data_IF_062311613309
#
_entry.id   IF_062311613309
#
_cell.length_a   1.000
_cell.length_b   1.000
_cell.length_c   1.000
_cell.angle_alpha   90.00
_cell.angle_beta   90.00
_cell.angle_gamma   90.00
#
_symmetry.space_group_name_H-M   'P 1'
#
loop_
_entity.id
_entity.type
_entity.pdbx_description
1 polymer ?
#
# COMPACT_ATOMS: atom_id res chain seq x y z
N UNK A 1 27.74 7.65 -55.47
CA UNK A 1 26.90 6.49 -55.86
C UNK A 1 25.73 6.67 -54.81
N UNK A 2 24.53 7.38 -55.15
CA UNK A 2 23.43 7.70 -54.69
C UNK A 2 22.10 6.35 -54.97
N UNK A 3 21.23 6.27 -53.66
CA UNK A 3 20.43 5.50 -53.93
C UNK A 3 19.32 6.16 -53.14
N UNK A 4 18.11 6.54 -53.65
CA UNK A 4 16.75 6.67 -52.70
C UNK A 4 16.24 5.55 -52.96
N UNK A 5 15.52 5.30 -51.59
CA UNK A 5 14.62 4.19 -51.84
C UNK A 5 13.05 5.11 -51.13
N UNK A 6 11.94 5.18 -52.11
CA UNK A 6 10.93 5.50 -51.63
C UNK A 6 9.44 4.84 -50.85
N UNK A 7 9.21 5.46 -49.86
CA UNK A 7 8.29 5.15 -48.94
C UNK A 7 6.57 5.07 -50.03
N UNK A 8 6.36 3.46 -50.00
CA UNK A 8 5.05 3.85 -49.94
C UNK A 8 3.80 3.94 -49.07
N UNK A 9 3.14 4.91 -49.30
CA UNK A 9 2.05 4.64 -48.02
C UNK A 9 0.81 3.71 -48.89
N UNK A 10 0.54 2.88 -47.73
CA UNK A 10 -0.92 1.98 -48.32
C UNK A 10 -2.37 2.24 -47.04
N UNK A 11 -2.95 3.00 -47.41
CA UNK A 11 -4.11 3.87 -46.69
C UNK A 11 -5.34 2.45 -46.96
N UNK A 12 -5.65 2.03 -45.85
CA UNK A 12 -6.72 0.99 -45.46
C UNK A 12 -8.00 1.60 -45.24
N UNK A 13 -8.91 2.00 -46.13
CA UNK A 13 -10.40 2.31 -46.18
C UNK A 13 -10.82 0.80 -45.12
N UNK A 14 -12.17 1.44 -44.34
CA UNK A 14 -12.85 0.19 -43.63
C UNK A 14 -14.00 0.72 -44.37
N UNK A 15 -14.52 -0.15 -44.86
CA UNK A 15 -15.95 -0.48 -45.53
C UNK A 15 -16.79 -0.69 -44.07
N UNK A 16 -17.89 -0.14 -44.19
CA UNK A 16 -19.00 -0.75 -43.01
C UNK A 16 -19.98 -1.13 -43.68
N UNK A 17 -20.33 -2.35 -43.63
CA UNK A 17 -21.31 -3.45 -44.28
C UNK A 17 -22.63 -2.69 -43.08
N UNK A 18 -23.99 -2.38 -43.70
CA UNK A 18 -25.13 -2.43 -42.91
C UNK A 18 -25.52 -4.09 -43.59
N UNK A 19 -26.13 -5.19 -42.44
CA UNK A 19 -27.24 -6.45 -42.86
C UNK A 19 -28.52 -5.86 -42.23
N UNK A 20 -29.31 -6.92 -42.63
CA UNK A 20 -30.99 -6.48 -42.31
C UNK A 20 -31.20 -6.71 -41.16
N UNK A 21 -32.21 -6.22 -40.62
CA UNK A 21 -32.91 -6.92 -39.56
C UNK A 21 -33.80 -7.99 -40.00
N UNK A 22 -33.98 -8.79 -38.87
CA UNK A 22 -35.00 -10.02 -38.74
C UNK A 22 -35.91 -9.46 -38.31
N UNK A 23 -37.06 -9.57 -38.52
CA UNK A 23 -38.38 -9.34 -37.77
C UNK A 23 -38.82 -10.74 -36.87
N UNK A 24 -39.07 -11.05 -35.66
CA UNK A 24 -39.45 -12.11 -34.86
C UNK A 24 -41.09 -11.60 -34.77
N UNK A 25 -41.79 -12.83 -35.35
CA UNK A 25 -43.13 -13.06 -35.35
C UNK A 25 -43.63 -12.98 -33.65
N UNK A 26 -44.76 -12.30 -33.17
CA UNK A 26 -45.60 -12.23 -32.43
C UNK A 26 -46.61 -13.86 -31.99
N UNK A 27 -46.18 -14.59 -30.98
CA UNK A 27 -46.52 -16.21 -30.94
C UNK A 27 -47.76 -15.45 -29.75
N UNK A 28 -48.81 -15.42 -29.46
CA UNK A 28 -49.70 -15.72 -28.18
C UNK A 28 -49.72 -16.75 -27.89
N UNK A 29 -49.59 -17.10 -26.68
CA UNK A 29 -50.17 -18.56 -26.25
C UNK A 29 -50.72 -17.89 -24.30
N UNK A 30 -51.87 -17.44 -24.30
CA UNK A 30 -52.28 -17.28 -22.89
C UNK A 30 -52.27 -18.51 -22.22
N UNK A 31 -51.28 -18.91 -20.76
CA UNK A 31 -52.02 -19.50 -19.82
C UNK A 31 -51.57 -19.04 -18.54
N UNK A 32 -52.49 -18.69 -17.34
CA UNK A 32 -53.08 -17.84 -16.45
C UNK A 32 -52.30 -19.47 -15.34
N UNK A 33 -51.88 -18.86 -14.48
CA UNK A 33 -51.50 -19.70 -13.12
C UNK A 33 -51.21 -18.30 -12.22
N UNK A 34 -52.87 -18.41 -11.73
CA UNK A 34 -52.29 -17.47 -10.42
C UNK A 34 -51.58 -18.25 -9.52
N UNK A 35 -50.37 -17.27 -9.05
CA UNK A 35 -50.10 -17.00 -7.34
C UNK A 35 -48.50 -17.66 -7.46
N UNK A 36 -47.99 -16.36 -7.45
CA UNK A 36 -46.28 -16.25 -6.19
C UNK A 36 -46.35 -14.62 -6.20
N UNK A 37 -46.07 -14.63 -5.12
CA UNK A 37 -44.84 -13.29 -4.74
C UNK A 37 -45.01 -12.30 -5.62
N UNK A 38 -45.56 -10.55 -5.20
CA UNK A 38 -45.04 -9.77 -5.71
C UNK A 38 -43.43 -9.32 -5.83
N UNK A 39 -42.57 -9.72 -6.40
CA UNK A 39 -41.33 -9.88 -6.88
C UNK A 39 -40.85 -8.79 -5.91
N UNK A 40 -40.39 -8.75 -5.57
CA UNK A 40 -39.24 -7.57 -4.47
C UNK A 40 -37.97 -7.50 -5.92
N UNK A 41 -37.41 -6.44 -7.01
CA UNK A 41 -36.81 -6.40 -7.35
C UNK A 41 -35.20 -6.71 -6.83
N UNK A 42 -35.17 -8.47 -7.05
CA UNK A 42 -34.30 -8.76 -6.08
C UNK A 42 -32.77 -7.93 -6.43
N UNK A 43 -32.99 -6.98 -6.72
CA UNK A 43 -31.71 -6.46 -7.02
C UNK A 43 -31.15 -4.87 -6.07
N UNK A 44 -32.63 -4.68 -5.86
CA UNK A 44 -32.81 -3.13 -4.95
C UNK A 44 -32.11 -3.87 -3.62
N UNK A 45 -31.17 -2.50 -3.51
CA UNK A 45 -30.92 -2.91 -1.54
C UNK A 45 -32.39 -2.42 -0.84
N UNK A 46 -32.80 -3.15 0.31
CA UNK A 46 -33.45 -2.38 1.24
C UNK A 46 -33.01 -1.65 2.23
N UNK A 47 -34.44 -1.04 2.53
CA UNK A 47 -33.42 0.61 3.64
C UNK A 47 -32.64 -0.05 4.61
N UNK A 48 -32.79 -1.44 4.98
CA UNK A 48 -31.59 -1.87 5.93
C UNK A 48 -30.54 -1.83 5.77
N UNK A 49 -30.81 -2.37 4.45
CA UNK A 49 -29.26 -2.63 3.60
C UNK A 49 -28.51 -1.18 3.42
N UNK A 50 -29.46 -0.47 2.84
CA UNK A 50 -28.98 1.39 2.39
C UNK A 50 -28.38 1.56 3.86
N UNK A 51 -28.62 1.60 4.83
CA UNK A 51 -28.58 2.47 6.72
C UNK A 51 -27.37 1.37 6.72
N UNK A 52 -26.90 0.03 6.76
CA UNK A 52 -25.80 -0.57 7.06
C UNK A 52 -24.61 0.10 5.80
N UNK A 53 -24.91 0.00 4.52
CA UNK A 53 -24.00 0.77 3.40
C UNK A 53 -23.46 1.92 3.99
N UNK A 54 -24.27 3.04 4.65
CA UNK A 54 -23.85 4.20 5.61
C UNK A 54 -22.84 4.07 6.51
N UNK A 55 -23.04 2.67 6.93
CA UNK A 55 -21.20 2.77 7.85
C UNK A 55 -20.02 2.25 7.05
N UNK A 56 -20.01 2.28 5.99
CA UNK A 56 -18.98 2.01 4.80
C UNK A 56 -18.50 3.75 3.97
N UNK A 57 -19.45 4.59 3.74
CA UNK A 57 -19.26 5.82 3.17
C UNK A 57 -20.22 6.85 4.05
N UNK A 58 -19.45 7.92 3.73
CA UNK A 58 -18.33 8.37 2.67
C UNK A 58 -16.99 7.54 3.75
N UNK A 59 -16.12 8.11 2.71
CA UNK A 59 -14.69 8.20 3.39
C UNK A 59 -14.19 9.26 4.85
N UNK A 60 -14.15 9.54 5.57
CA UNK A 60 -13.98 10.29 6.16
C UNK A 60 -12.74 11.88 5.86
N UNK A 61 -12.75 12.02 6.90
CA UNK A 61 -11.41 13.22 6.86
C UNK A 61 -10.69 12.39 7.37
N UNK A 62 -9.02 12.78 6.83
CA UNK A 62 -7.83 11.78 7.21
C UNK A 62 -7.65 11.78 8.59
N UNK A 63 -7.66 10.96 9.15
CA UNK A 63 -7.29 11.00 10.58
C UNK A 63 -6.19 11.95 11.03
N UNK A 64 -6.26 12.78 11.98
CA UNK A 64 -5.13 13.71 12.49
C UNK A 64 -3.98 12.48 13.17
N UNK A 65 -2.95 12.86 12.72
CA UNK A 65 -1.37 12.36 13.60
C UNK A 65 -1.13 13.32 14.10
N UNK A 66 -1.01 13.50 15.75
CA UNK A 66 -0.84 14.64 16.44
C UNK A 66 0.89 14.29 16.79
N UNK A 67 1.39 12.08 16.47
CA UNK A 67 2.99 12.25 16.68
C UNK A 67 3.65 13.05 15.96
N UNK A 68 2.87 13.39 14.67
CA UNK A 68 3.90 14.51 13.13
C UNK A 68 3.16 15.91 13.64
N UNK A 69 3.37 16.95 14.43
CA UNK A 69 3.12 18.06 13.98
C UNK A 69 3.60 18.70 12.67
N UNK A 70 3.57 18.13 11.82
CA UNK A 70 4.00 18.95 10.19
C UNK A 70 3.05 17.67 9.02
N UNK A 71 2.64 16.93 9.83
CA UNK A 71 1.21 15.81 9.21
C UNK A 71 0.54 16.65 7.70
N UNK A 72 -0.23 17.84 8.50
CA UNK A 72 -0.83 18.10 7.27
C UNK A 72 -0.04 19.94 6.89
N UNK A 73 1.28 19.97 7.19
CA UNK A 73 1.50 21.11 6.81
C UNK A 73 2.58 21.05 5.28
N UNK A 74 2.02 22.16 4.29
CA UNK A 74 1.73 22.22 2.88
C UNK A 74 3.04 21.92 2.49
N UNK A 75 4.38 22.74 3.07
CA UNK A 75 5.97 22.98 2.62
C UNK A 75 6.42 21.57 2.94
N UNK A 76 6.17 20.84 3.95
CA UNK A 76 6.32 19.67 4.36
C UNK A 76 5.99 18.17 3.14
N UNK A 77 4.43 18.29 3.64
CA UNK A 77 3.97 17.50 2.01
C UNK A 77 4.82 17.68 0.92
N UNK A 78 5.08 18.87 0.55
CA UNK A 78 6.26 18.94 -1.05
C UNK A 78 7.56 18.45 -0.69
N UNK A 79 8.33 18.46 0.47
CA UNK A 79 9.26 18.01 0.25
C UNK A 79 9.26 16.68 0.57
N UNK A 80 8.24 16.17 1.21
CA UNK A 80 7.78 14.66 0.99
C UNK A 80 7.77 13.95 -0.08
N UNK A 81 7.11 14.81 -1.02
CA UNK A 81 6.64 14.54 -2.48
C UNK A 81 7.83 14.49 -3.16
N UNK A 82 9.39 15.16 -3.24
CA UNK A 82 10.37 15.75 -4.00
C UNK A 82 11.04 14.16 -3.32
N UNK A 83 11.02 13.63 -1.50
CA UNK A 83 11.50 12.74 -1.35
C UNK A 83 11.24 11.45 -1.74
N UNK A 84 10.32 11.21 -1.99
CA UNK A 84 9.70 9.94 -2.45
C UNK A 84 10.26 9.63 -3.91
N UNK A 85 10.06 10.64 -4.74
CA UNK A 85 10.65 10.34 -6.21
C UNK A 85 11.92 10.37 -6.33
N UNK A 86 12.80 10.90 -5.12
CA UNK A 86 14.09 11.03 -5.18
C UNK A 86 15.30 9.49 -5.05
N UNK A 87 15.43 8.69 -5.72
CA UNK A 87 16.35 7.89 -5.91
C UNK A 87 17.11 8.13 -5.52
N UNK A 88 18.35 9.38 -5.51
CA UNK A 88 19.82 9.07 -5.37
C UNK A 88 20.94 8.94 -4.57
N UNK A 89 19.91 8.88 -3.45
CA UNK A 89 20.65 8.57 -1.88
C UNK A 89 20.13 6.68 -1.94
N UNK A 90 20.03 6.34 -2.58
CA UNK A 90 19.56 4.33 -2.67
C UNK A 90 20.72 3.46 -2.87
N UNK A 91 20.98 2.46 -1.89
CA UNK A 91 21.90 1.92 -2.41
C UNK A 91 22.46 1.24 -3.48
N UNK A 92 23.14 0.04 -3.97
CA UNK A 92 23.58 -0.62 -4.88
C UNK A 92 22.39 -1.80 -4.75
N UNK A 93 22.38 -1.74 -6.42
CA UNK A 93 21.36 -2.96 -6.90
C UNK A 93 21.87 -4.17 -6.66
N UNK A 94 21.41 -4.84 -6.09
CA UNK A 94 21.90 -6.92 -5.85
C UNK A 94 21.41 -7.36 -6.87
N UNK A 95 20.61 -6.85 -7.67
CA UNK A 95 19.93 -7.77 -8.74
C UNK A 95 19.70 -6.59 -10.04
N UNK A 96 20.48 -7.22 -11.16
CA UNK A 96 20.75 -6.02 -12.25
C UNK A 96 19.05 -6.26 -13.29
N UNK A 97 19.08 -5.57 -14.56
CA UNK A 97 18.14 -5.79 -15.17
C UNK A 97 17.76 -6.97 -15.90
N UNK A 98 18.97 -7.94 -15.82
CA UNK A 98 18.94 -9.34 -16.17
C UNK A 98 18.24 -10.04 -14.99
N UNK A 99 18.33 -9.70 -13.99
CA UNK A 99 17.22 -10.18 -12.68
C UNK A 99 15.69 -9.89 -12.66
N UNK A 100 15.54 -9.05 -14.04
CA UNK A 100 14.00 -8.27 -13.38
C UNK A 100 13.70 -7.45 -12.70
N UNK A 101 14.45 -6.66 -12.64
CA UNK A 101 14.57 -5.30 -12.08
C UNK A 101 13.59 -4.21 -12.59
N UNK A 102 12.90 -4.33 -13.35
CA UNK A 102 12.53 -3.30 -14.05
C UNK A 102 13.25 -2.36 -14.93
N UNK A 103 14.33 -2.58 -15.10
CA UNK A 103 15.57 -1.46 -15.89
C UNK A 103 15.75 -0.36 -15.40
N UNK A 104 15.62 -1.21 -13.72
CA UNK A 104 16.42 -0.19 -12.69
C UNK A 104 17.81 0.60 -12.96
N UNK A 105 18.62 -0.73 -13.79
CA UNK A 105 19.96 -0.73 -13.62
C UNK A 105 20.85 -1.68 -13.86
N UNK A 106 22.22 -1.86 -13.61
CA UNK A 106 22.81 -3.04 -13.78
C UNK A 106 23.21 -3.45 -12.25
N UNK A 107 23.35 -4.34 -11.49
CA UNK A 107 24.46 -4.44 -10.47
C UNK A 107 25.57 -3.84 -10.09
N UNK A 108 25.64 -3.27 -8.52
CA UNK A 108 26.29 -2.40 -8.29
C UNK A 108 26.31 -0.47 -8.79
N UNK A 109 25.35 -0.90 -9.24
CA UNK A 109 24.86 0.99 -10.00
C UNK A 109 23.71 1.39 -8.21
N UNK A 110 24.17 2.82 -8.21
CA UNK A 110 23.62 3.36 -6.78
C UNK A 110 22.75 4.26 -7.18
N UNK A 111 21.75 4.75 -6.59
CA UNK A 111 20.70 5.63 -6.79
C UNK A 111 19.79 5.50 -8.36
N UNK A 112 19.01 4.40 -7.47
CA UNK A 112 17.97 3.80 -8.87
C UNK A 112 17.08 3.63 -8.43
N UNK A 113 16.73 3.28 -7.05
CA UNK A 113 15.07 2.97 -6.34
C UNK A 113 14.78 4.09 -5.75
N UNK A 114 13.71 4.38 -5.79
CA UNK A 114 12.64 5.69 -4.84
C UNK A 114 11.34 4.66 -4.38
N UNK A 115 10.86 5.58 -3.50
CA UNK A 115 9.66 4.87 -3.12
C UNK A 115 8.69 4.62 -4.62
N UNK A 116 8.50 5.44 -5.49
CA UNK A 116 7.64 5.53 -6.48
C UNK A 116 8.30 4.11 -7.78
N UNK A 117 9.42 3.48 -7.31
CA UNK A 117 9.81 2.58 -8.35
C UNK A 117 9.02 0.88 -7.42
N UNK A 118 8.73 0.94 -6.24
CA UNK A 118 7.90 0.28 -6.01
C UNK A 118 6.46 0.71 -5.57
N UNK A 119 6.13 1.86 -5.18
CA UNK A 119 4.48 2.16 -5.33
C UNK A 119 4.22 3.05 -6.36
N UNK A 120 3.98 2.40 -7.72
CA UNK A 120 3.20 3.41 -9.02
C UNK A 120 2.18 4.27 -9.01
N UNK A 121 2.13 5.07 -9.23
CA UNK A 121 1.83 5.70 -9.29
C UNK A 121 0.11 5.79 -8.91
N UNK A 122 -0.60 5.24 -9.75
CA UNK A 122 -2.35 5.08 -9.67
C UNK A 122 -2.91 4.05 -8.90
N UNK A 123 -1.91 3.09 -8.43
CA UNK A 123 -2.81 2.01 -7.66
C UNK A 123 -1.79 2.14 -6.34
N UNK A 124 -0.75 2.68 -6.39
CA UNK A 124 -0.08 2.66 -5.45
C UNK A 124 0.53 0.92 -5.38
N UNK A 125 0.58 -0.03 -5.52
CA UNK A 125 1.18 -1.33 -5.88
C UNK A 125 2.39 -1.43 -6.48
N UNK A 126 3.61 -1.89 -6.36
CA UNK A 126 4.14 -2.61 -7.87
C UNK A 126 3.70 -3.64 -8.74
N UNK A 127 3.95 -3.71 -9.66
CA UNK A 127 3.42 -4.37 -10.47
C UNK A 127 4.82 -4.84 -11.46
N UNK A 128 5.94 -4.78 -10.97
CA UNK A 128 7.51 -5.23 -11.86
C UNK A 128 7.74 -6.69 -11.37
N UNK A 129 7.50 -7.01 -10.62
CA UNK A 129 7.47 -8.77 -9.39
C UNK A 129 7.25 -9.57 -10.04
N UNK A 130 6.10 -9.33 -10.74
CA UNK A 130 6.08 -10.72 -11.59
C UNK A 130 7.00 -11.34 -12.69
N UNK A 131 6.93 -12.83 -12.34
CA UNK A 131 5.87 -13.41 -11.62
C UNK A 131 5.92 -13.36 -10.40
N UNK A 132 6.67 -12.88 -9.50
CA UNK A 132 7.12 -13.92 -8.15
C UNK A 132 6.58 -12.81 -7.34
N UNK A 133 5.81 -11.67 -7.61
CA UNK A 133 4.82 -11.07 -6.53
C UNK A 133 5.44 -10.20 -5.48
N UNK A 134 6.69 -10.45 -5.13
CA UNK A 134 7.14 -9.82 -3.78
C UNK A 134 8.08 -8.61 -4.36
N UNK A 135 7.53 -7.25 -3.29
CA UNK A 135 8.60 -5.94 -4.14
C UNK A 135 10.00 -6.32 -4.92
N UNK A 136 10.32 -5.63 -5.42
CA UNK A 136 11.80 -5.56 -5.74
C UNK A 136 12.50 -3.82 -5.93
N UNK A 137 12.85 -3.78 -4.94
CA UNK A 137 13.87 -2.36 -4.82
C UNK A 137 15.38 -3.09 -5.13
N UNK A 138 16.41 -2.80 -4.60
CA UNK A 138 18.16 -2.77 -4.50
C UNK A 138 17.84 -4.49 -4.83
N UNK A 139 17.16 -5.17 -4.35
CA UNK A 139 16.65 -6.74 -3.90
C UNK A 139 15.75 -7.10 -3.99
N UNK A 140 15.10 -8.42 -4.14
CA UNK A 140 13.57 -9.20 -3.37
C UNK A 140 13.43 -8.71 -2.44
N UNK A 141 12.40 -7.70 -2.14
CA UNK A 141 11.50 -8.03 -0.68
C UNK A 141 10.92 -9.29 -0.56
N UNK A 142 10.60 -9.51 1.07
CA UNK A 142 9.62 -10.51 1.41
C UNK A 142 8.66 -10.64 1.32
N UNK A 143 8.16 -9.33 0.79
CA UNK A 143 6.15 -9.12 0.68
C UNK A 143 5.87 -8.26 -0.13
N UNK A 144 4.64 -8.15 -0.71
CA UNK A 144 4.43 -7.45 -1.83
C UNK A 144 3.96 -5.89 -1.11
N UNK A 145 4.17 -5.03 -2.28
CA UNK A 145 4.17 -3.29 -1.93
C UNK A 145 2.50 -3.26 -1.83
N UNK A 146 2.63 -2.41 -0.91
CA UNK A 146 1.26 -2.36 -0.25
C UNK A 146 0.70 -0.66 -1.20
N UNK A 147 -0.73 -0.67 -1.32
CA UNK A 147 -1.08 0.44 -2.14
C UNK A 147 -1.23 1.51 -1.20
N UNK A 148 -0.23 2.53 -0.95
CA UNK A 148 0.03 3.98 -0.98
C UNK A 148 -0.92 5.13 -0.94
N UNK A 149 -2.05 5.19 -1.89
CA UNK A 149 -3.29 5.72 -1.90
C UNK A 149 -4.31 5.41 -0.63
N UNK A 150 -4.92 5.92 0.25
CA UNK A 150 -5.55 5.89 1.10
C UNK A 150 -5.17 5.27 2.62
N UNK A 151 -3.48 4.96 2.48
CA UNK A 151 -2.69 4.22 3.66
C UNK A 151 -3.26 5.04 4.77
N UNK A 152 -3.74 6.30 4.85
CA UNK A 152 -3.44 7.51 5.91
C UNK A 152 -4.97 7.13 7.07
N UNK A 153 -5.55 6.18 6.55
CA UNK A 153 -7.12 5.46 7.20
C UNK A 153 -6.50 4.88 7.81
N UNK A 154 -5.21 3.58 7.51
CA UNK A 154 -5.27 2.81 8.37
C UNK A 154 -4.77 2.60 9.63
N UNK A 155 -4.91 2.28 10.92
CA UNK A 155 -4.36 2.30 12.38
C UNK A 155 -2.70 1.91 12.38
N UNK A 156 -2.07 0.84 11.61
CA UNK A 156 -1.05 0.29 11.27
C UNK A 156 -0.92 0.47 9.83
N UNK A 157 1.12 0.44 9.58
CA UNK A 157 1.50 0.46 8.41
C UNK A 157 2.17 -0.79 8.59
N UNK A 158 2.38 -1.30 6.65
CA UNK A 158 3.16 -2.54 6.59
C UNK A 158 1.80 -3.70 6.76
N UNK A 159 1.99 -4.83 6.16
CA UNK A 159 1.41 -6.33 6.29
C UNK A 159 1.05 -6.67 7.58
N UNK A 160 2.28 -6.92 8.60
CA UNK A 160 2.27 -7.21 10.24
C UNK A 160 2.10 -6.14 11.26
N UNK A 161 1.77 -5.14 10.94
CA UNK A 161 1.67 -4.08 11.49
C UNK A 161 3.30 -3.21 11.85
N UNK A 162 3.96 -3.66 11.51
CA UNK A 162 5.55 -3.37 11.81
C UNK A 162 5.73 -1.48 12.63
N UNK A 163 4.87 -1.17 11.70
CA UNK A 163 4.76 0.66 12.26
C UNK A 163 3.61 1.05 13.06
N UNK A 164 3.39 2.23 13.65
CA UNK A 164 2.40 2.35 14.57
C UNK A 164 1.90 3.35 13.87
N UNK A 165 2.59 4.08 12.92
CA UNK A 165 2.62 5.44 12.60
C UNK A 165 3.51 5.31 10.58
N UNK A 166 2.64 6.34 10.10
CA UNK A 166 3.28 6.53 8.88
C UNK A 166 4.31 7.26 8.55
N UNK A 167 4.69 7.78 9.50
CA UNK A 167 6.12 8.48 9.30
C UNK A 167 7.05 7.57 9.87
N UNK A 168 6.79 6.79 10.56
CA UNK A 168 7.88 5.86 11.58
C UNK A 168 8.66 4.62 9.76
N UNK A 169 7.39 4.28 9.09
CA UNK A 169 7.76 3.01 7.92
C UNK A 169 8.64 3.68 7.01
N UNK A 170 8.39 4.76 6.69
CA UNK A 170 9.62 5.12 5.26
C UNK A 170 11.74 5.07 5.94
N UNK A 171 11.39 5.52 7.04
CA UNK A 171 12.52 4.91 7.65
C UNK A 171 13.31 3.32 7.66
N UNK A 172 12.75 2.92 8.20
CA UNK A 172 13.09 1.32 8.02
C UNK A 172 13.02 1.25 6.20
N UNK A 173 12.11 1.77 5.73
CA UNK A 173 12.48 1.25 3.97
C UNK A 173 13.06 2.21 3.54
N UNK A 174 13.97 3.07 3.92
CA UNK A 174 14.77 3.70 3.50
C UNK A 174 16.50 2.95 3.97
N UNK A 175 16.46 2.45 5.06
CA UNK A 175 17.88 1.16 5.27
C UNK A 175 17.40 0.29 4.96
N UNK A 176 16.46 -0.42 5.02
CA UNK A 176 16.11 -1.87 4.19
C UNK A 176 17.16 -1.86 2.84
N UNK A 177 18.22 -2.80 3.39
CA UNK A 177 19.09 -3.34 2.59
C UNK A 177 18.55 -4.45 1.20
N UNK A 178 17.43 -4.62 1.11
CA UNK A 178 16.97 -5.06 0.01
C UNK A 178 15.90 -4.78 -0.95
N UNK A 179 15.40 -2.95 0.26
CA UNK A 179 13.83 -2.30 -0.37
C UNK A 179 15.30 -0.74 -1.16
N UNK A 180 15.59 -0.19 -0.96
CA UNK A 180 16.82 0.71 -0.78
C UNK A 180 17.71 1.02 -0.53
N UNK A 181 18.31 -0.05 0.48
CA UNK A 181 19.89 0.18 1.01
C UNK A 181 20.59 1.45 1.29
N UNK A 182 19.60 2.72 1.73
CA UNK A 182 20.22 4.07 1.59
C UNK A 182 20.78 3.55 3.23
N UNK A 183 21.31 4.78 4.27
CA UNK A 183 21.81 4.56 5.30
C UNK A 183 21.34 5.99 5.80
N UNK A 184 21.19 6.34 6.93
CA UNK A 184 20.69 7.85 7.95
C UNK A 184 21.65 9.09 7.10
N UNK A 185 22.80 8.45 7.52
CA UNK A 185 24.01 9.70 7.01
C UNK A 185 23.75 9.75 5.88
N UNK A 186 23.15 9.01 4.69
CA UNK A 186 23.67 9.31 3.85
C UNK A 186 22.14 10.44 3.31
N UNK A 187 20.79 10.13 4.02
CA UNK A 187 19.65 10.87 3.93
C UNK A 187 20.18 12.02 4.71
N UNK A 188 21.18 12.07 5.55
CA UNK A 188 21.64 13.79 6.21
C UNK A 188 21.73 14.72 4.87
N UNK A 189 22.76 13.90 4.77
CA UNK A 189 24.05 14.51 3.69
C UNK A 189 22.80 15.02 2.36
N UNK A 190 21.88 14.11 1.79
CA UNK A 190 21.23 14.22 0.77
C UNK A 190 20.43 15.44 1.35
N UNK A 191 19.84 15.39 2.33
CA UNK A 191 18.71 16.61 2.66
C UNK A 191 19.85 17.82 3.70
N UNK A 192 20.65 17.81 3.43
CA UNK A 192 21.92 18.61 3.04
C UNK A 192 22.14 19.31 1.76
N UNK A 193 22.44 18.59 0.94
CA UNK A 193 23.30 19.21 -0.27
C UNK A 193 22.12 19.58 -1.31
N UNK A 194 20.72 19.00 -1.18
CA UNK A 194 19.45 19.19 -2.17
C UNK A 194 18.77 20.03 -1.69
N UNK A 195 17.86 20.21 -0.14
CA UNK A 195 16.88 19.74 0.39
C UNK A 195 17.16 21.01 1.46
N UNK A 196 18.38 21.88 1.95
CA UNK A 196 18.34 22.22 2.90
C UNK A 196 17.31 23.41 2.89
N UNK A 197 17.41 24.40 2.17
CA UNK A 197 16.34 25.06 2.62
C UNK A 197 14.92 24.79 2.58
N UNK A 198 14.33 24.04 2.23
CA UNK A 198 13.00 23.41 2.36
C UNK A 198 12.96 22.82 3.79
N UNK A 199 14.51 22.00 3.83
CA UNK A 199 14.15 21.45 5.57
C UNK A 199 13.87 22.55 6.26
N UNK A 200 15.00 23.52 6.51
CA UNK A 200 15.28 24.87 7.46
C UNK A 200 14.10 25.39 7.58
N UNK A 201 13.29 25.78 7.00
CA UNK A 201 12.06 26.40 6.12
C UNK A 201 11.14 26.05 7.03
N UNK A 202 11.05 23.84 7.03
CA UNK A 202 10.18 23.36 7.90
C UNK A 202 10.13 22.81 9.62
N UNK A 203 11.18 22.51 9.67
CA UNK A 203 11.82 22.01 11.08
C UNK A 203 11.69 23.20 11.53
N UNK A 204 12.00 23.28 13.17
CA UNK A 204 12.25 24.03 14.18
C UNK A 204 14.00 23.86 14.39
N UNK A 205 14.40 22.71 13.81
CA UNK A 205 15.69 23.00 14.40
C UNK A 205 16.61 22.57 13.05
N UNK A 206 17.27 23.52 12.21
CA UNK A 206 17.83 23.43 11.18
C UNK A 206 18.93 22.43 11.02
N UNK A 207 19.73 22.08 9.80
CA UNK A 207 20.23 21.10 9.17
C UNK A 207 21.80 21.68 9.97
N UNK A 208 22.59 20.26 10.76
CA UNK A 208 23.68 20.62 11.36
C UNK A 208 24.87 21.17 10.08
N UNK A 209 25.78 22.54 10.67
CA UNK A 209 26.84 23.00 9.57
C UNK A 209 27.38 22.06 9.00
N UNK A 210 28.15 20.98 10.36
CA UNK A 210 29.10 19.75 9.66
C UNK A 210 28.59 19.16 9.02
N UNK A 211 27.24 18.73 8.52
CA UNK A 211 27.00 18.27 7.61
C UNK A 211 27.46 18.49 6.20
N UNK A 212 28.21 19.85 6.07
CA UNK A 212 28.84 20.48 4.74
C UNK A 212 30.24 19.61 4.99
N UNK A 213 30.41 18.94 3.50
CA UNK A 213 32.03 18.20 3.64
C UNK A 213 33.23 19.27 4.06
N UNK A 214 32.77 20.43 3.45
CA UNK A 214 34.20 21.65 3.75
C UNK A 214 34.01 22.33 5.17
N UNK A 215 33.26 22.04 5.87
CA UNK A 215 33.08 22.61 7.24
C UNK A 215 34.22 21.98 8.27
N UNK A 216 34.55 22.51 8.91
CA UNK A 216 36.32 22.02 9.89
C UNK A 216 35.84 21.55 10.73
N UNK A 217 34.37 20.79 10.95
CA UNK A 217 34.22 19.75 11.92
C UNK A 217 33.13 19.02 10.99
N UNK A 218 33.26 18.31 9.31
CA UNK A 218 32.73 17.92 8.85
C UNK A 218 32.56 16.26 8.98
N UNK A 219 34.29 16.00 9.78
CA UNK A 219 34.19 14.47 10.07
C UNK A 219 33.33 13.89 11.45
N UNK A 220 32.56 14.44 12.06
CA UNK A 220 31.15 14.47 13.40
C UNK A 220 30.01 13.86 12.56
N UNK A 221 30.34 13.87 10.65
CA UNK A 221 29.30 13.49 10.29
C UNK A 221 29.71 12.29 9.01
N UNK A 222 30.06 11.37 9.12
CA UNK A 222 30.55 10.28 7.92
C UNK A 222 29.67 11.01 7.16
N UNK A 223 30.44 10.17 5.70
CA UNK A 223 29.26 10.64 4.60
C UNK A 223 28.05 9.43 4.23
N UNK A 224 28.32 8.45 4.63
CA UNK A 224 27.47 7.15 5.14
C UNK A 224 27.79 6.32 6.41
N UNK A 225 26.54 5.81 6.92
CA UNK A 225 26.20 4.44 8.43
C UNK A 225 24.82 4.85 8.78
N UNK A 226 24.55 3.76 9.68
CA UNK A 226 23.38 3.71 9.87
C UNK A 226 24.18 2.24 11.26
N UNK A 227 22.95 1.93 12.02
CA UNK A 227 23.02 1.04 12.91
C UNK A 227 22.78 -0.28 12.47
N UNK A 228 24.30 -0.98 13.53
CA UNK A 228 24.64 -2.34 13.03
C UNK A 228 23.71 -3.28 13.11
N UNK A 229 23.35 -4.17 11.91
CA UNK A 229 21.96 -4.99 11.75
C UNK A 229 22.00 -6.06 13.24
N UNK A 230 23.14 -6.61 13.48
CA UNK A 230 23.39 -7.09 15.36
C UNK A 230 24.68 -6.71 15.86
N UNK A 231 24.15 -7.20 16.94
CA UNK A 231 25.03 -6.63 18.47
C UNK A 231 26.23 -7.15 17.95
N UNK A 232 26.51 -8.11 17.26
CA UNK A 232 27.97 -9.02 17.03
C UNK A 232 28.72 -8.53 15.98
N UNK A 233 27.90 -8.00 15.22
CA UNK A 233 28.47 -7.20 13.81
C UNK A 233 29.72 -6.15 14.01
N UNK A 234 30.74 -5.87 13.47
CA UNK A 234 31.68 -4.83 13.80
C UNK A 234 31.33 -3.65 13.71
N UNK A 235 31.69 -2.90 14.57
CA UNK A 235 31.39 -1.50 14.79
C UNK A 235 31.99 -0.63 13.16
N UNK A 236 30.94 0.37 12.81
CA UNK A 236 30.97 0.95 11.55
C UNK A 236 30.89 2.45 11.94
N UNK A 237 30.31 3.51 10.73
CA UNK A 237 30.60 4.82 10.99
C UNK A 237 29.95 5.25 11.98
N UNK A 238 28.57 4.57 11.97
CA UNK A 238 27.63 4.80 13.33
C UNK A 238 28.16 5.19 14.28
N UNK A 239 28.64 3.66 14.90
CA UNK A 239 28.89 3.35 15.98
C UNK A 239 30.22 4.35 16.49
N UNK A 240 30.99 4.81 15.93
CA UNK A 240 32.16 5.21 16.24
C UNK A 240 31.50 6.91 16.21
N UNK A 241 30.53 7.51 15.44
CA UNK A 241 30.22 8.66 16.30
C UNK A 241 29.76 8.68 17.71
N UNK A 242 29.82 10.49 18.04
CA UNK A 242 29.63 11.11 19.67
C UNK A 242 28.14 10.30 19.40
N UNK A 243 27.51 10.35 20.95
CA UNK A 243 26.22 9.93 20.84
C UNK A 243 25.09 11.17 20.74
N UNK A 244 25.88 12.34 20.75
CA UNK A 244 25.14 13.43 20.65
C UNK A 244 24.59 13.90 19.06
N UNK A 245 25.66 13.38 17.86
CA UNK A 245 26.04 13.27 16.93
C UNK A 245 24.51 12.49 16.52
N UNK A 246 24.72 11.21 16.62
CA UNK A 246 23.87 9.88 16.51
C UNK A 246 22.37 10.75 16.72
N UNK A 247 22.51 11.16 18.02
CA UNK A 247 20.63 11.91 18.43
C UNK A 247 20.40 13.24 16.94
N UNK A 248 21.49 14.12 16.57
CA UNK A 248 21.27 14.98 15.38
C UNK A 248 20.61 13.97 14.16
N UNK A 249 21.43 13.27 13.97
CA UNK A 249 21.12 12.72 13.04
C UNK A 249 19.88 11.70 12.82
N UNK A 250 19.53 10.82 14.02
CA UNK A 250 17.83 10.62 14.25
C UNK A 250 17.07 11.76 14.21
N UNK A 251 17.43 13.13 14.69
CA UNK A 251 15.67 13.88 14.28
C UNK A 251 15.93 13.83 13.05
N UNK A 252 17.11 14.33 12.52
CA UNK A 252 16.78 14.56 10.63
C UNK A 252 16.60 13.49 9.97
N UNK A 253 16.80 12.48 10.84
CA UNK A 253 15.74 11.16 10.00
C UNK A 253 14.66 10.84 9.87
N UNK A 254 13.93 11.26 11.54
CA UNK A 254 12.78 11.18 11.60
C UNK A 254 11.87 12.61 11.02
N UNK A 255 12.36 13.61 11.24
CA UNK A 255 11.96 14.72 10.29
C UNK A 255 11.76 14.32 8.19
N UNK A 256 12.42 13.44 7.89
CA UNK A 256 12.61 12.85 6.45
C UNK A 256 11.53 12.08 6.58
N UNK A 257 11.00 11.47 7.91
CA UNK A 257 9.79 10.20 7.60
C UNK A 257 8.53 10.74 7.83
N UNK A 258 8.69 11.81 8.52
CA UNK A 258 7.31 12.60 8.66
C UNK A 258 7.29 13.80 7.45
N UNK A 259 8.13 14.46 6.68
CA UNK A 259 7.98 15.06 5.49
C UNK A 259 7.11 14.04 4.33
N UNK A 260 7.60 12.59 4.18
CA UNK A 260 7.33 11.96 3.69
C UNK A 260 5.51 11.81 3.87
N UNK A 261 5.41 11.19 5.17
CA UNK A 261 3.86 10.79 5.71
C UNK A 261 2.93 12.30 5.45
N UNK A 262 3.51 13.48 5.39
CA UNK A 262 2.28 14.42 5.10
C UNK A 262 2.00 14.56 3.89
N UNK A 263 2.89 13.77 2.82
CA UNK A 263 2.96 14.22 1.33
C UNK A 263 2.09 12.47 1.14
N UNK A 264 2.22 11.57 1.84
CA UNK A 264 1.20 10.38 1.58
C UNK A 264 -0.21 10.40 1.92
N UNK A 265 -0.52 11.53 3.42
CA UNK A 265 -1.57 11.46 3.65
C UNK A 265 -2.56 12.98 2.72
N UNK A 266 -2.21 12.69 1.51
CA UNK A 266 -2.39 14.14 0.45
C UNK A 266 -2.74 12.79 -0.84
N UNK A 267 -2.47 11.55 -0.64
CA UNK A 267 -2.78 10.60 -1.37
C UNK A 267 -4.03 9.83 -1.35
N UNK A 268 -5.13 10.89 -1.42
CA UNK A 268 -6.82 10.49 -1.51
C UNK A 268 -7.44 10.54 -2.40
N UNK A 269 -8.27 9.21 -2.79
CA UNK A 269 -8.70 8.34 -3.53
C UNK A 269 -10.11 8.74 -2.60
N UNK A 270 -11.10 9.02 -3.11
CA UNK A 270 -12.56 8.79 -3.01
C UNK A 270 -13.30 9.32 -3.96
N UNK A 271 -14.69 9.13 -3.64
CA UNK A 271 -15.74 8.83 -4.69
C UNK A 271 -16.43 8.09 -5.46
N UNK A 272 -15.94 6.92 -4.96
CA UNK A 272 -15.73 5.31 -5.44
C UNK A 272 -17.54 5.41 -6.14
N UNK A 273 -17.08 4.54 -7.51
CA UNK A 273 -18.94 4.26 -7.27
C UNK A 273 -20.15 4.15 -6.54
N UNK A 274 -19.51 3.31 -5.57
CA UNK A 274 -20.33 2.32 -4.20
C UNK A 274 -20.49 3.91 -3.27
N UNK A 275 -19.90 5.35 -3.03
CA UNK A 275 -19.64 6.65 -2.28
C UNK A 275 -21.12 7.14 -2.98
N UNK A 276 -20.45 7.33 -4.28
CA UNK A 276 -22.01 8.05 -4.78
C UNK A 276 -23.30 7.14 -5.16
N UNK A 277 -23.18 6.10 -4.99
CA UNK A 277 -24.81 5.39 -4.80
C UNK A 277 -25.13 5.74 -3.19
N UNK A 278 -24.46 5.06 -2.42
CA UNK A 278 -24.77 5.87 -1.32
C UNK A 278 -25.12 7.15 -0.66
N UNK A 279 -24.54 8.03 -1.42
CA UNK A 279 -24.96 9.38 -1.21
C UNK A 279 -26.37 9.51 -2.14
N UNK A 280 -27.29 8.63 -2.80
CA UNK A 280 -28.33 8.90 -3.33
C UNK A 280 -28.11 9.17 -5.39
N UNK A 281 -27.30 7.97 -5.63
CA UNK A 281 -26.92 8.54 -7.37
C UNK A 281 -27.44 6.45 -7.68
N UNK A 282 -28.40 6.56 -7.69
CA UNK A 282 -29.23 5.22 -7.65
C UNK A 282 -28.52 4.31 -8.95
N UNK A 283 -27.88 4.88 -9.97
CA UNK A 283 -27.06 4.63 -11.69
C UNK A 283 -25.52 4.28 -11.23
N UNK A 284 -25.09 4.54 -9.83
CA UNK A 284 -23.40 4.74 -10.14
C UNK A 284 -23.28 3.38 -9.57
N UNK A 285 -23.81 2.16 -9.32
CA UNK A 285 -23.85 0.51 -9.68
C UNK A 285 -24.66 0.16 -9.88
N UNK A 286 -24.52 -1.13 -10.58
CA UNK A 286 -25.08 -2.25 -11.30
C UNK A 286 -25.85 -3.26 -10.13
N UNK A 287 -27.40 -3.14 -10.44
CA UNK A 287 -27.86 -4.45 -10.26
C UNK A 287 -27.21 -5.34 -9.21
N UNK A 288 -26.35 -5.80 -9.61
CA UNK A 288 -25.12 -7.35 -9.84
C UNK A 288 -24.34 -6.41 -8.83
N UNK A 289 -23.65 -5.76 -8.58
CA UNK A 289 -23.34 -5.22 -7.45
C UNK A 289 -24.16 -4.72 -6.18
N UNK A 290 -25.30 -4.47 -6.02
CA UNK A 290 -25.97 -3.85 -4.58
C UNK A 290 -26.38 -5.61 -4.46
N UNK A 291 -26.07 -6.49 -5.00
CA UNK A 291 -26.10 -7.94 -4.53
C UNK A 291 -25.06 -8.42 -4.21
N UNK A 292 -24.29 -7.95 -4.89
CA UNK A 292 -22.45 -8.53 -4.31
C UNK A 292 -22.91 -7.79 -2.78
N UNK A 293 -22.82 -6.70 -2.48
CA UNK A 293 -23.53 -5.70 -1.47
C UNK A 293 -23.80 -6.77 -0.09
N UNK A 294 -24.73 -7.47 -0.57
CA UNK A 294 -25.53 -8.16 0.45
C UNK A 294 -24.14 -9.52 0.70
N UNK A 295 -23.82 -9.96 -0.69
CA UNK A 295 -23.00 -11.41 -0.58
C UNK A 295 -21.87 -10.66 0.46
N UNK A 296 -21.34 -9.87 0.50
CA UNK A 296 -19.83 -8.98 1.44
C UNK A 296 -20.40 -9.24 2.55
N UNK A 297 -22.06 -8.38 3.08
CA UNK A 297 -22.06 -8.34 4.46
C UNK A 297 -23.03 -9.51 4.93
N UNK A 298 -23.40 -10.67 3.96
CA UNK A 298 -24.42 -11.51 4.49
C UNK A 298 -23.25 -12.66 4.26
N UNK A 299 -23.53 -13.62 3.75
CA UNK A 299 -22.86 -14.71 3.51
C UNK A 299 -21.76 -14.92 2.88
N UNK A 300 -21.33 -13.80 2.64
CA UNK A 300 -19.63 -13.79 2.03
C UNK A 300 -19.05 -13.45 3.60
N UNK A 301 -19.57 -13.36 4.57
CA UNK A 301 -18.69 -12.60 5.75
C UNK A 301 -17.81 -11.45 5.82
N UNK A 302 -17.32 -10.74 4.70
CA UNK A 302 -16.42 -9.94 4.91
C UNK A 302 -16.53 -8.94 5.13
N UNK A 303 -17.65 -8.75 5.79
CA UNK A 303 -17.77 -7.46 6.36
C UNK A 303 -17.33 -7.40 7.67
N UNK A 304 -17.27 -8.91 8.34
CA UNK A 304 -17.03 -9.07 9.66
C UNK A 304 -15.33 -8.48 10.02
N UNK A 305 -14.33 -8.66 9.14
CA UNK A 305 -13.13 -7.95 9.14
C UNK A 305 -12.77 -6.40 7.95
N UNK A 306 -13.92 -6.83 7.37
CA UNK A 306 -13.56 -5.42 6.03
C UNK A 306 -14.48 -4.81 6.59
N UNK A 307 -14.70 -4.14 7.73
CA UNK A 307 -15.95 -3.05 7.95
C UNK A 307 -15.58 -1.25 7.96
N UNK A 308 -16.55 -0.73 8.14
CA UNK A 308 -16.55 0.64 8.44
C UNK A 308 -15.75 1.37 7.39
N UNK A 309 -15.49 2.98 6.20
CA UNK A 309 -15.25 3.53 5.90
C UNK A 309 -14.16 2.93 4.61
N UNK A 310 -13.55 2.18 5.47
CA UNK A 310 -11.88 2.18 4.84
C UNK A 310 -12.22 0.00 4.65
N UNK A 311 -13.01 -0.31 4.98
CA UNK A 311 -13.49 -1.11 4.41
C UNK A 311 -12.32 -2.17 5.02
N UNK A 312 -11.71 -1.86 6.53
CA UNK A 312 -11.06 -2.88 7.38
C UNK A 312 -11.33 -2.41 8.62
N UNK A 313 -10.82 -3.30 9.67
CA UNK A 313 -11.18 -3.14 11.47
C UNK A 313 -9.65 -2.87 11.84
N UNK A 314 -8.58 -2.53 11.17
CA UNK A 314 -7.85 -2.36 11.52
C UNK A 314 -6.84 -3.25 12.13
N UNK A 315 -7.28 -4.75 12.20
CA UNK A 315 -6.77 -5.98 13.46
C UNK A 315 -6.23 -7.07 12.15
N UNK A 316 -5.70 -7.82 12.89
CA UNK A 316 -4.68 -9.10 12.34
C UNK A 316 -5.38 -10.17 12.05
N UNK A 317 -5.43 -10.85 11.31
CA UNK A 317 -5.85 -12.24 10.92
C UNK A 317 -5.38 -12.94 10.66
N UNK A 318 -5.12 -14.26 11.14
CA UNK A 318 -3.86 -15.24 9.87
C UNK A 318 -5.21 -16.29 9.19
N UNK A 319 -4.78 -16.27 8.04
CA UNK A 319 -5.47 -16.23 6.78
C UNK A 319 -5.33 -17.75 6.30
N UNK A 320 -3.96 -18.23 6.92
CA UNK A 320 -3.14 -19.73 5.78
C UNK A 320 -2.31 -19.28 4.33
N UNK A 321 -2.54 -18.05 4.15
CA UNK A 321 -2.01 -17.76 2.49
C UNK A 321 -0.66 -18.41 2.65
N UNK A 322 -0.11 -19.26 1.19
CA UNK A 322 0.49 -20.24 1.24
C UNK A 322 1.57 -19.28 1.07
N UNK A 323 2.81 -19.86 1.46
CA UNK A 323 4.57 -18.69 0.87
C UNK A 323 4.92 -19.77 -0.08
N UNK A 324 4.53 -19.61 -1.15
CA UNK A 324 4.55 -19.93 -2.24
C UNK A 324 5.20 -18.73 -3.79
N UNK A 325 6.24 -19.48 -4.25
CA UNK A 325 6.87 -18.53 -5.68
C UNK A 325 8.15 -18.64 -4.88
N UNK A 326 9.25 -18.53 -6.26
CA UNK A 326 10.21 -18.23 -6.45
C UNK A 326 11.39 -17.60 -5.37
N UNK A 327 10.75 -16.41 -5.17
CA UNK A 327 11.24 -14.87 -4.27
C UNK A 327 10.65 -14.89 -2.63
N UNK A 328 9.38 -15.78 -2.67
CA UNK A 328 8.95 -15.95 -1.80
C UNK A 328 9.52 -16.56 -0.18
N UNK A 329 9.79 -15.54 0.95
CA UNK A 329 10.38 -16.33 1.96
C UNK A 329 9.52 -17.93 2.24
N UNK A 330 10.12 -19.14 2.86
CA UNK A 330 9.30 -20.40 3.04
C UNK A 330 8.77 -20.42 4.27
N UNK A 331 9.00 -18.89 5.03
CA UNK A 331 8.14 -18.71 6.45
C UNK A 331 8.16 -17.15 6.51
N UNK A 332 6.64 -16.69 6.99
CA UNK A 332 6.38 -15.18 7.19
C UNK A 332 5.94 -15.31 8.46
N UNK A 333 5.74 -15.58 9.80
CA UNK A 333 5.40 -15.09 11.15
C UNK A 333 4.48 -13.54 11.32
N UNK A 334 4.51 -13.00 10.05
CA UNK A 334 3.51 -11.99 10.08
C UNK A 334 3.40 -11.29 11.79
N UNK A 335 2.63 -10.69 12.13
CA UNK A 335 2.51 -9.60 13.19
C UNK A 335 3.51 -10.70 14.63
N UNK A 336 3.79 -11.91 15.09
CA UNK A 336 4.33 -12.19 15.39
C UNK A 336 5.92 -11.98 15.78
N UNK A 337 6.60 -11.48 14.02
CA UNK A 337 8.11 -11.41 13.87
C UNK A 337 8.03 -9.47 13.97
N UNK A 338 7.00 -8.64 13.98
CA UNK A 338 7.20 -7.86 13.57
C UNK A 338 7.06 -6.97 15.04
N UNK A 339 6.37 -7.63 15.64
CA UNK A 339 5.71 -6.88 16.87
C UNK A 339 7.36 -6.42 18.28
N UNK A 340 8.29 -7.25 17.94
CA UNK A 340 9.57 -7.22 18.97
C UNK A 340 10.41 -5.63 18.09
N UNK A 341 10.44 -5.78 16.80
CA UNK A 341 10.83 -4.54 16.40
C UNK A 341 10.18 -3.31 16.36
N UNK A 342 8.69 -3.42 16.04
CA UNK A 342 8.07 -2.08 16.77
C UNK A 342 8.33 -1.33 18.19
N UNK A 343 8.19 -2.48 19.22
CA UNK A 343 8.54 -1.94 20.43
C UNK A 343 10.12 -1.31 21.10
N UNK A 344 10.79 -2.21 20.08
CA UNK A 344 12.03 -1.83 20.19
C UNK A 344 12.56 -0.09 19.46
N UNK A 345 11.57 0.04 18.75
CA UNK A 345 12.14 0.98 18.10
C UNK A 345 12.18 2.45 18.38
N UNK A 346 12.92 3.20 18.59
CA UNK A 346 13.24 4.74 19.39
C UNK A 346 12.13 5.80 17.91
N UNK A 347 12.07 5.08 17.00
CA UNK A 347 11.14 5.80 15.98
C UNK A 347 9.44 5.57 16.17
N UNK A 348 9.19 4.51 17.21
CA UNK A 348 7.65 4.29 17.26
C UNK A 348 6.63 5.75 17.66
N UNK A 349 5.29 5.96 18.06
CA UNK A 349 4.67 6.69 18.51
C UNK A 349 5.07 7.29 20.19
N UNK A 350 5.31 6.22 20.76
CA UNK A 350 5.72 6.35 22.64
C UNK A 350 7.41 6.68 22.58
N UNK A 351 8.25 6.84 21.12
CA UNK A 351 10.01 7.57 21.25
C UNK A 351 9.74 9.07 20.93
N UNK A 352 11.11 8.71 21.58
CA UNK A 352 12.04 10.66 21.82
C UNK A 352 11.26 10.98 20.34
N UNK A 353 11.25 10.31 19.02
CA UNK A 353 10.81 11.58 18.08
C UNK A 353 9.48 11.94 17.62
N UNK A 354 8.45 11.11 18.21
CA UNK A 354 7.44 11.40 18.09
C UNK A 354 7.09 13.06 18.51
N UNK A 355 6.64 13.23 18.35
CA UNK A 355 6.51 15.15 18.48
C UNK A 355 4.87 15.12 19.63
N UNK A 356 4.47 14.21 20.01
CA UNK A 356 3.49 13.92 20.85
C UNK A 356 3.83 12.67 21.58
N UNK A 357 4.60 12.25 21.88
CA UNK A 357 4.81 10.86 22.53
C UNK A 357 3.51 10.30 23.43
N UNK A 358 2.91 9.03 22.68
CA UNK A 358 2.14 8.16 22.86
C UNK A 358 2.03 6.91 22.99
N UNK A 359 2.49 6.16 23.98
CA UNK A 359 1.93 4.85 24.01
C UNK A 359 0.66 4.01 23.69
N UNK A 360 -0.29 4.49 23.74
CA UNK A 360 -1.78 4.15 22.78
C UNK A 360 -2.04 3.10 22.55
N UNK A 361 -1.75 3.17 21.07
CA UNK A 361 -1.61 1.31 20.35
C UNK A 361 -0.68 0.41 20.91
N UNK A 362 1.07 1.04 21.68
CA UNK A 362 1.27 -0.11 22.24
C UNK A 362 1.31 -0.33 23.59
N UNK A 363 0.15 0.18 24.51
CA UNK A 363 0.12 -0.36 25.30
C UNK A 363 -0.11 -1.77 25.57
N UNK A 364 0.23 -2.47 26.75
CA UNK A 364 -0.14 -3.90 26.38
C UNK A 364 0.16 -4.65 25.04
N UNK A 365 0.59 -3.87 24.55
CA UNK A 365 1.00 -4.88 23.15
C UNK A 365 2.45 -5.63 23.82
N UNK A 366 2.14 -7.58 23.52
CA UNK A 366 3.35 -8.33 23.47
C UNK A 366 3.69 -8.92 22.07
N UNK A 367 4.59 -9.84 21.82
CA UNK A 367 4.66 -10.86 20.94
C UNK A 367 4.20 -12.06 21.75
N UNK A 368 3.32 -12.81 21.18
CA UNK A 368 2.08 -14.03 21.55
C UNK A 368 2.35 -15.25 20.26
N UNK A 369 2.26 -16.10 20.71
CA UNK A 369 1.81 -16.66 19.39
C UNK A 369 0.61 -17.19 18.87
N UNK A 370 -0.41 -16.18 19.33
CA UNK A 370 -1.48 -16.06 18.79
C UNK A 370 -1.63 -15.10 17.16
N UNK A 371 -0.27 -14.35 18.06
CA UNK A 371 0.18 -13.62 16.27
C UNK A 371 0.79 -13.90 15.03
N UNK A 372 1.43 -15.57 15.43
CA UNK A 372 1.72 -16.27 14.04
C UNK A 372 1.04 -16.24 12.80
N UNK A 373 1.42 -15.66 11.80
CA UNK A 373 1.20 -15.72 10.13
C UNK A 373 -0.15 -14.78 10.51
N UNK A 374 -0.95 -14.01 11.43
CA UNK A 374 -1.57 -12.65 11.12
C UNK A 374 -1.18 -11.85 10.61
N UNK A 375 -1.70 -11.22 9.64
CA UNK A 375 -1.53 -10.13 8.68
C UNK A 375 -2.58 -9.20 9.19
N UNK A 376 -2.11 -7.74 8.59
CA UNK A 376 -3.52 -6.93 8.99
C UNK A 376 -4.62 -6.61 8.19
N UNK A 377 -6.06 -6.61 8.09
CA UNK A 377 -7.03 -6.80 7.15
C UNK A 377 -6.68 -5.44 6.46
N UNK A 378 -6.51 -5.45 5.52
CA UNK A 378 -6.34 -4.27 4.26
C UNK A 378 -7.14 -3.57 4.11
N UNK A 379 -7.30 -2.62 3.49
CA UNK A 379 -8.44 -1.48 2.74
C UNK A 379 -8.70 -1.97 2.10
N UNK A 380 -10.33 -2.34 1.50
CA UNK A 380 -11.12 -2.39 -0.35
C UNK A 380 -10.81 -1.42 -1.05
N UNK A 381 -10.50 0.14 -0.57
CA UNK A 381 -10.74 1.25 -1.54
C UNK A 381 -9.60 0.89 -2.59
N UNK A 382 -10.05 1.13 -4.17
CA UNK A 382 -8.64 1.07 -5.14
C UNK A 382 -8.07 -0.59 -5.16
N UNK A 383 -9.27 -1.39 -4.76
CA UNK A 383 -8.49 -2.70 -4.60
C UNK A 383 -8.93 -3.33 -6.48
N UNK A 384 -9.71 -2.60 -7.14
CA UNK A 384 -9.22 -2.92 -8.53
C UNK A 384 -7.58 -2.95 -8.93
N UNK A 385 -7.31 -1.69 -8.84
CA UNK A 385 -5.60 -2.03 -9.30
C UNK A 385 -4.34 -1.77 -8.33
N UNK A 386 -5.03 -2.57 -7.71
CA UNK A 386 -4.06 -3.12 -6.54
C UNK A 386 -3.39 -4.96 -6.40
N UNK A 387 -3.56 -5.33 -7.59
CA UNK A 387 -3.48 -6.76 -8.16
C UNK A 387 -1.71 -6.65 -8.09
N UNK A 388 -1.14 -7.61 -7.92
CA UNK A 388 -1.47 -9.24 -7.39
C UNK A 388 -2.25 -8.97 -5.30
N UNK A 389 -2.61 -9.65 -5.16
CA UNK A 389 -3.45 -9.43 -3.85
C UNK A 389 -2.49 -10.73 -2.74
N UNK A 390 -2.89 -10.57 -2.05
CA UNK A 390 -2.15 -11.24 -0.07
C UNK A 390 -0.91 -10.38 -0.56
N UNK A 391 -0.22 -10.64 0.87
CA UNK A 391 1.29 -10.12 1.71
C UNK A 391 1.88 -10.66 0.74
N UNK A 392 2.19 -11.91 0.22
CA UNK A 392 3.46 -11.83 -0.93
C UNK A 392 2.31 -12.07 -2.42
N UNK A 393 1.63 -11.31 -2.90
CA UNK A 393 1.00 -11.70 -4.13
C UNK A 393 0.67 -12.83 -4.83
N UNK A 394 0.31 -13.67 -3.83
CA UNK A 394 -0.09 -15.28 -4.32
C UNK A 394 -1.32 -15.33 -5.25
N UNK A 395 -2.11 -14.09 -4.93
CA UNK A 395 -3.69 -14.20 -5.58
C UNK A 395 -3.65 -12.91 -7.01
N UNK A 396 -3.50 -13.78 -8.12
CA UNK A 396 -3.86 -12.97 -9.26
C UNK A 396 -4.87 -11.80 -9.84
N UNK A 397 -6.08 -12.67 -9.29
CA UNK A 397 -7.40 -12.66 -9.77
C UNK A 397 -8.26 -11.83 -8.40
N UNK A 398 -9.75 -10.86 -8.64
CA UNK A 398 -10.47 -11.20 -7.76
C UNK A 398 -10.78 -12.50 -7.48
N UNK A 399 -11.15 -12.97 -8.25
CA UNK A 399 -11.85 -14.41 -8.33
C UNK A 399 -11.02 -15.35 -7.51
N UNK A 400 -9.71 -15.46 -7.73
CA UNK A 400 -8.57 -16.10 -6.73
C UNK A 400 -9.10 -15.72 -5.74
N UNK A 401 -9.03 -14.60 -4.87
CA UNK A 401 -9.14 -13.95 -3.76
C UNK A 401 -10.11 -14.83 -2.95
N UNK A 402 -11.54 -14.70 -3.96
CA UNK A 402 -12.97 -14.86 -3.16
C UNK A 402 -12.65 -16.68 -3.70
N UNK A 403 -12.45 -17.32 -4.02
CA UNK A 403 -12.14 -18.65 -4.38
C UNK A 403 -11.37 -19.44 -3.44
N UNK A 404 -10.28 -18.40 -2.24
CA UNK A 404 -9.54 -19.32 -1.32
C UNK A 404 -10.32 -18.60 -0.23
N UNK A 405 -10.81 -17.68 0.13
CA UNK A 405 -12.30 -17.65 0.78
C UNK A 405 -13.37 -18.68 0.93
N UNK A 406 -14.04 -18.96 -0.04
CA UNK A 406 -14.51 -20.06 0.27
C UNK A 406 -13.90 -21.59 0.21
N UNK A 407 -12.83 -21.78 0.15
CA UNK A 407 -11.63 -22.47 0.64
C UNK A 407 -11.86 -22.80 2.63
N UNK A 408 -11.97 -21.60 3.25
CA UNK A 408 -12.09 -21.17 4.42
C UNK A 408 -10.37 -21.04 4.61
N UNK A 409 -9.66 -20.40 3.58
CA UNK A 409 -8.26 -19.82 3.81
C UNK A 409 -7.39 -21.36 3.77
N UNK A 410 -6.19 -20.58 4.58
CA UNK A 410 -5.45 -21.89 3.65
C UNK A 410 -4.83 -22.61 5.48
N UNK A 411 -3.66 -23.31 4.98
CA UNK A 411 -3.03 -23.92 6.53
C UNK A 411 -1.98 -22.73 6.63
N UNK A 412 -2.33 -22.84 8.21
CA UNK A 412 -1.35 -21.76 8.27
C UNK A 412 -0.16 -22.39 9.22
N UNK A 413 1.24 -21.73 8.81
CA UNK A 413 2.29 -22.22 9.00
C UNK A 413 3.37 -22.17 10.66
N UNK A 414 4.02 -22.77 10.86
CA UNK A 414 4.89 -22.62 11.52
C UNK A 414 3.88 -22.74 13.29
N UNK A 415 2.97 -23.62 13.28
CA UNK A 415 2.50 -23.15 15.05
C UNK A 415 1.65 -22.22 14.80
N UNK A 416 0.98 -21.36 14.17
CA UNK A 416 0.26 -20.59 14.08
C UNK A 416 -1.33 -21.60 14.27
N UNK A 417 -2.55 -20.49 14.36
CA UNK A 417 -3.96 -21.20 14.31
C UNK A 417 -4.37 -20.36 13.24
N UNK A 418 -5.30 -20.47 12.68
CA UNK A 418 -6.57 -20.45 11.62
C UNK A 418 -7.05 -19.25 12.22
N UNK A 419 -7.74 -18.08 11.96
CA UNK A 419 -8.45 -17.27 12.30
C UNK A 419 -10.33 -17.93 12.74
N UNK A 420 -10.90 -17.96 13.80
CA UNK A 420 -11.91 -19.03 13.31
C UNK A 420 -13.47 -18.12 13.10
N UNK A 421 -12.93 -16.74 12.31
CA UNK A 421 -13.53 -15.72 11.54
C UNK A 421 -13.49 -16.63 9.89
N UNK A 422 -12.57 -17.28 10.00
CA UNK A 422 -12.17 -17.74 8.25
C UNK A 422 -12.33 -19.39 8.73
N UNK A 423 -13.67 -19.33 7.70
CA UNK A 423 -14.40 -20.55 7.33
C UNK A 423 -14.87 -21.16 6.15
N UNK A 424 -15.12 -22.15 5.65
CA UNK A 424 -15.74 -22.28 4.38
C UNK A 424 -17.00 -21.65 4.15
N UNK A 425 -16.96 -20.94 3.12
CA UNK A 425 -18.40 -20.33 2.57
C UNK A 425 -18.97 -21.37 1.30
N UNK A 426 -20.28 -21.13 1.44
CA UNK A 426 -21.04 -21.68 -0.01
C UNK A 426 -22.02 -20.53 -0.64
N UNK A 427 -21.04 -20.16 -1.97
CA UNK A 427 -21.67 -19.32 -2.58
C UNK A 427 -21.81 -19.79 -4.50
N UNK A 428 -22.98 -19.09 -4.91
CA UNK A 428 -23.47 -20.05 -6.33
C UNK A 428 -22.30 -18.86 -7.08
N UNK A 429 -22.21 -19.20 -8.14
CA UNK A 429 -21.61 -18.53 -9.41
C UNK A 429 -21.79 -17.08 -9.63
N UNK A 430 -23.62 -17.31 -9.26
CA UNK A 430 -23.67 -15.59 -9.72
C UNK A 430 -23.30 -14.83 -8.57
N UNK A 431 -23.07 -15.27 -6.96
CA UNK A 431 -23.28 -15.06 -5.98
C UNK A 431 -21.58 -13.99 -5.89
N UNK A 432 -20.82 -15.63 -6.27
CA UNK A 432 -19.53 -14.81 -6.62
C UNK A 432 -19.21 -13.82 -7.61
N UNK A 433 -19.56 -13.41 -8.63
CA UNK A 433 -19.71 -12.72 -9.94
C UNK A 433 -20.75 -11.17 -9.47
N UNK A 434 -21.38 -11.75 -8.73
CA UNK A 434 -22.47 -10.34 -7.85
C UNK A 434 -20.88 -9.59 -6.72
N UNK A 435 -20.59 -10.17 -5.82
CA UNK A 435 -19.24 -10.06 -5.17
C UNK A 435 -18.21 -9.17 -5.76
N UNK A 436 -18.14 -9.67 -6.71
CA UNK A 436 -16.63 -9.14 -7.38
C UNK A 436 -17.38 -7.96 -8.13
N UNK A 437 -18.30 -7.73 -8.71
CA UNK A 437 -18.90 -6.80 -9.31
C UNK A 437 -18.62 -5.43 -8.02
N UNK A 438 -19.70 -6.20 -6.90
CA UNK A 438 -19.48 -4.48 -5.71
C UNK A 438 -17.92 -4.40 -5.39
N UNK A 439 -17.01 -5.43 -5.15
CA UNK A 439 -15.84 -4.95 -5.04
C UNK A 439 -15.10 -3.98 -6.07
N UNK A 440 -15.60 -4.09 -7.43
CA UNK A 440 -14.78 -3.30 -8.42
C UNK A 440 -15.52 -1.95 -8.12
N UNK A 441 -16.49 -1.91 -7.48
CA UNK A 441 -17.19 -0.61 -7.44
C UNK A 441 -16.44 0.47 -6.75
N UNK A 442 -15.42 0.27 -5.58
CA UNK A 442 -14.43 0.70 -4.53
C UNK A 442 -13.40 1.28 -5.25
N UNK A 443 -13.41 1.37 -6.41
CA UNK A 443 -12.17 2.55 -6.74
C UNK A 443 -12.81 3.85 -6.97
N UNK A 444 -12.19 4.32 -6.18
CA UNK A 444 -12.31 5.76 -6.04
C UNK A 444 -12.13 6.92 -7.54
N UNK A 445 -12.35 8.10 -7.29
CA UNK A 445 -10.94 9.05 -8.42
C UNK A 445 -10.11 8.78 -8.26
N UNK A 446 -9.28 9.19 -9.50
CA UNK A 446 -8.18 9.53 -9.58
C UNK A 446 -7.26 10.63 -8.28
N UNK A 447 -6.08 10.17 -7.75
CA UNK A 447 -5.30 10.91 -7.25
C UNK A 447 -4.79 12.40 -7.78
N UNK A 448 -4.93 13.84 -7.45
CA UNK A 448 -4.08 14.78 -7.95
C UNK A 448 -2.76 14.54 -8.87
N UNK A 449 -2.75 14.66 -10.29
CA UNK A 449 -2.12 13.99 -11.20
C UNK A 449 -0.87 14.95 -10.58
N UNK A 450 -0.95 16.10 -9.99
CA UNK A 450 -0.08 17.30 -9.73
C UNK A 450 0.76 16.05 -8.35
N UNK A 451 0.72 15.26 -7.60
CA UNK A 451 1.14 14.78 -7.11
C UNK A 451 1.54 13.33 -7.09
N UNK A 452 1.52 13.41 -8.32
CA UNK A 452 2.16 11.95 -9.24
C UNK A 452 2.84 12.52 -9.53
N UNK A 453 3.58 13.87 -10.08
CA UNK A 453 4.84 14.08 -10.80
C UNK A 453 5.91 14.00 -9.97
N UNK A 454 7.23 13.80 -10.40
CA UNK A 454 8.37 13.68 -9.80
C UNK A 454 8.78 15.04 -9.75
N UNK A 455 9.32 15.55 -8.33
CA UNK A 455 9.50 16.93 -8.43
C UNK A 455 11.13 17.08 -7.63
N UNK A 456 11.56 15.83 -7.26
CA UNK A 456 12.98 15.71 -6.95
C UNK A 456 14.21 16.89 -7.91
N UNK A 457 14.90 16.71 -7.44
CA UNK A 457 16.14 18.02 -7.40
C UNK A 457 17.61 17.31 -7.80
#
# INVERSE_FOLDING_TARGET
MRIRSAVLGMSCVVVVGCGPMLQADAGTDAGTNPGTDAGVDAGVLTEAELALAHTFSPLPGVPADPTNAFADDAAAATLGQRLYFDSSYSGALAVGTDGGNGALGAVGERGKVACVSCHTSAAGSDDRTVPNHVSLGTDYGTRNALAVVNASFLPWTNWGGRFDSQWSLPLAVAENGKIMGATRLGVAHLLWNKYRADYDAIFPVPLDAALDPAAADAARFPAQGKPKAAAADPDGPWELMAAGDRAIVNRIYANYGKAIAAYLRKLVSRQAPFDRFVAGDSTAISVSAQRGFRVFTAQGKCATCHSGPSFSDGKFHALGVQQTGERVPATDLGRFQDVPGLLASPFNTAGAYSDAPDAGKLTGLAQSDAMRGAFRTSGLRGLGASAPYMHSGQLKTLTDVVTFYEQGGGAVVDGGTLDPLVTPLTLTADEKADLIAFLQTLDGAAVDAALLVNTSR
#
